data_IF_657162981893
#
_entry.id   IF_657162981893
#
_cell.length_a   1.000
_cell.length_b   1.000
_cell.length_c   1.000
_cell.angle_alpha   90.00
_cell.angle_beta   90.00
_cell.angle_gamma   90.00
#
_symmetry.space_group_name_H-M   'P 1'
#
loop_
_entity.id
_entity.type
_entity.pdbx_description
1 polymer ?
#
# COMPACT_ATOMS: atom_id res chain seq x y z
N UNK A 1 -0.74 9.37 5.86
CA UNK A 1 -2.09 8.37 5.56
C UNK A 1 -2.53 8.37 4.32
N UNK A 2 -2.37 7.36 3.10
CA UNK A 2 -3.01 7.78 1.59
C UNK A 2 -4.43 7.39 1.68
N UNK A 3 -5.07 8.90 1.55
CA UNK A 3 -6.62 8.97 1.51
C UNK A 3 -7.23 8.46 -0.02
N UNK A 4 -7.76 7.54 -0.16
CA UNK A 4 -8.57 6.89 -1.12
C UNK A 4 -10.28 7.11 -1.56
N UNK A 5 -10.39 7.44 -2.66
CA UNK A 5 -11.76 6.84 -3.07
C UNK A 5 -12.14 5.60 -3.40
N UNK A 6 -11.61 4.64 -3.63
CA UNK A 6 -11.95 3.42 -4.21
C UNK A 6 -10.68 2.75 -3.57
N UNK A 7 -10.81 1.29 -3.66
CA UNK A 7 -10.29 0.26 -2.99
C UNK A 7 -10.45 -1.32 -3.77
N UNK A 8 -9.61 -1.67 -4.79
CA UNK A 8 -9.53 -3.26 -4.76
C UNK A 8 -8.87 -3.88 -5.07
N UNK A 9 -9.16 -5.49 -6.07
CA UNK A 9 -7.96 -5.83 -6.79
C UNK A 9 -7.68 -5.40 -7.83
N UNK A 10 -6.69 -5.68 -8.44
CA UNK A 10 -6.65 -5.27 -10.07
C UNK A 10 -5.98 -6.71 -11.05
N UNK A 11 -6.11 -7.21 -12.19
CA UNK A 11 -6.13 -8.50 -12.54
C UNK A 11 -5.84 -8.12 -14.15
N UNK A 12 -4.91 -8.14 -14.78
CA UNK A 12 -4.64 -8.15 -16.16
C UNK A 12 -4.20 -9.38 -17.15
N UNK A 13 -4.69 -10.24 -17.42
CA UNK A 13 -3.72 -11.67 -17.45
C UNK A 13 -3.30 -12.26 -16.38
N UNK A 14 -2.09 -12.62 -16.77
CA UNK A 14 -1.43 -13.13 -15.68
C UNK A 14 -0.58 -11.98 -14.38
N UNK A 15 -1.20 -11.28 -14.57
CA UNK A 15 -1.02 -10.09 -13.34
C UNK A 15 -1.69 -9.68 -12.73
N UNK A 16 -1.82 -9.70 -11.44
CA UNK A 16 -1.88 -9.64 -10.35
C UNK A 16 -1.79 -7.98 -9.32
N UNK A 17 -2.38 -7.44 -8.85
CA UNK A 17 -1.68 -7.13 -7.57
C UNK A 17 -3.16 -6.56 -6.89
N UNK A 18 -2.07 -7.09 -5.39
CA UNK A 18 -3.55 -7.47 -4.10
C UNK A 18 -4.47 -6.33 -4.15
N UNK A 19 -3.79 -5.31 -3.84
CA UNK A 19 -4.67 -4.12 -3.40
C UNK A 19 -3.86 -2.82 -4.76
N UNK A 20 -5.14 -2.09 -4.78
CA UNK A 20 -5.24 -0.93 -5.91
C UNK A 20 -6.09 0.09 -4.97
N UNK A 21 -5.49 1.01 -4.89
CA UNK A 21 -6.61 2.24 -4.27
C UNK A 21 -6.34 3.26 -5.06
N UNK A 22 -7.69 4.18 -5.19
CA UNK A 22 -7.24 5.26 -6.13
C UNK A 22 -8.05 6.66 -5.39
N UNK A 23 -7.36 7.90 -5.27
CA UNK A 23 -7.93 8.73 -5.05
C UNK A 23 -8.63 9.69 -6.41
N UNK A 24 -9.48 9.53 -6.93
CA UNK A 24 -9.57 10.05 -8.24
C UNK A 24 -9.88 11.38 -7.83
N UNK A 25 -9.97 12.15 -7.30
CA UNK A 25 -9.87 13.60 -7.12
C UNK A 25 -8.85 14.45 -6.55
N UNK A 26 -7.88 13.60 -6.55
CA UNK A 26 -5.76 13.94 -6.62
C UNK A 26 -5.43 13.40 -7.21
N UNK A 27 -5.91 12.28 -8.15
CA UNK A 27 -4.82 11.70 -8.91
C UNK A 27 -3.84 10.94 -8.54
N UNK A 28 -4.28 10.47 -7.44
CA UNK A 28 -2.90 9.35 -7.14
C UNK A 28 -3.42 8.12 -6.66
N UNK A 29 -2.52 7.06 -6.41
CA UNK A 29 -2.79 5.42 -7.37
C UNK A 29 -1.46 4.94 -5.73
N UNK A 30 -2.47 4.29 -4.89
CA UNK A 30 -1.72 3.18 -4.44
C UNK A 30 -2.01 1.59 -4.98
N UNK A 31 -0.26 1.22 -5.36
CA UNK A 31 -0.33 -0.08 -5.58
C UNK A 31 0.33 -0.45 -4.10
N UNK A 32 -0.10 -1.93 -3.74
CA UNK A 32 0.17 -2.52 -2.71
C UNK A 32 0.04 -4.38 -3.23
N UNK A 33 1.13 -4.98 -2.68
CA UNK A 33 1.42 -6.40 -2.84
C UNK A 33 1.51 -7.02 -1.38
N UNK A 34 1.02 -7.96 -0.73
CA UNK A 34 1.22 -8.74 0.19
C UNK A 34 2.03 -10.46 0.33
N UNK A 35 3.37 -9.83 0.83
CA UNK A 35 4.29 -11.17 0.54
C UNK A 35 4.13 -11.53 1.94
N UNK A 36 3.18 -12.44 2.30
CA UNK A 36 3.31 -13.10 3.71
C UNK A 36 4.32 -13.98 4.11
N UNK A 37 6.03 -13.83 4.36
CA UNK A 37 6.97 -14.35 4.55
C UNK A 37 7.72 -13.32 5.16
N UNK A 38 8.36 -14.28 5.98
CA UNK A 38 9.95 -13.64 6.98
C UNK A 38 11.03 -13.23 5.91
N UNK A 39 11.89 -11.96 6.46
CA UNK A 39 12.93 -11.86 5.99
C UNK A 39 12.40 -11.09 4.26
N UNK A 40 11.74 -10.74 3.94
CA UNK A 40 11.15 -10.24 2.62
C UNK A 40 12.28 -8.74 2.72
N UNK A 41 13.08 -9.11 1.18
CA UNK A 41 13.43 -8.04 0.53
C UNK A 41 12.69 -6.71 -0.67
N UNK A 42 12.11 -5.54 0.11
CA UNK A 42 10.99 -4.71 -0.40
C UNK A 42 11.72 -4.40 -1.69
N UNK A 43 12.93 -3.85 -1.92
CA UNK A 43 13.18 -3.97 -3.03
C UNK A 43 12.99 -4.80 -4.56
N UNK A 44 13.01 -5.69 -4.12
CA UNK A 44 12.90 -7.13 -5.47
C UNK A 44 10.92 -6.63 -5.68
N UNK A 45 10.30 -6.64 -4.28
CA UNK A 45 8.56 -6.95 -4.42
C UNK A 45 8.41 -5.17 -5.39
N UNK A 46 9.10 -4.36 -4.91
CA UNK A 46 8.97 -2.97 -5.40
C UNK A 46 9.39 -2.85 -6.62
N UNK A 47 10.34 -3.75 -7.29
CA UNK A 47 10.83 -3.64 -8.73
C UNK A 47 9.18 -4.53 -10.01
N UNK A 48 8.99 -5.72 -9.06
CA UNK A 48 8.44 -6.63 -9.31
C UNK A 48 6.83 -5.62 -9.76
N UNK A 49 6.61 -4.98 -8.77
CA UNK A 49 5.01 -4.18 -8.82
C UNK A 49 5.16 -2.77 -9.86
N UNK A 50 6.13 -2.66 -10.25
CA UNK A 50 6.90 -1.54 -10.79
C UNK A 50 6.87 -1.84 -12.34
N UNK A 51 6.90 -3.21 -12.73
CA UNK A 51 6.21 -3.96 -13.26
C UNK A 51 5.19 -4.11 -13.99
N UNK A 52 4.44 -4.30 -13.13
CA UNK A 52 2.65 -4.66 -13.15
C UNK A 52 2.00 -3.39 -13.13
N UNK A 53 2.71 -2.06 -12.90
CA UNK A 53 2.10 -1.09 -12.75
C UNK A 53 2.27 -0.26 -14.27
N UNK A 54 2.62 -0.84 -15.41
CA UNK A 54 2.43 -0.59 -16.76
C UNK A 54 1.76 -0.86 -17.58
N UNK A 55 0.85 -1.80 -16.87
CA UNK A 55 -0.65 -2.28 -17.35
C UNK A 55 -1.46 -2.11 -17.19
N UNK A 56 -1.67 -1.32 -16.05
CA UNK A 56 -2.33 -0.49 -15.15
C UNK A 56 -2.87 0.74 -16.14
N UNK A 57 -4.03 1.32 -16.80
CA UNK A 57 -4.21 1.87 -17.40
C UNK A 57 -5.48 3.08 -16.77
N UNK A 58 -5.13 3.91 -16.27
CA UNK A 58 -5.56 4.87 -15.36
C UNK A 58 -4.22 6.32 -15.13
N UNK A 59 -5.30 7.17 -15.39
CA UNK A 59 -4.91 8.45 -16.25
C UNK A 59 -2.85 8.64 -15.46
N UNK A 60 -2.11 7.87 -16.11
CA UNK A 60 -0.89 7.47 -16.95
C UNK A 60 -0.04 8.76 -16.92
N UNK A 61 -0.25 9.71 -17.27
CA UNK A 61 0.24 11.04 -18.15
C UNK A 61 -0.13 12.28 -16.70
N UNK A 62 -0.84 11.72 -15.60
CA UNK A 62 -0.94 13.26 -14.42
C UNK A 62 -0.80 12.19 -13.43
N UNK A 63 -1.02 10.79 -13.05
CA UNK A 63 -1.53 9.92 -12.03
C UNK A 63 0.05 10.17 -11.12
N UNK A 64 -0.14 10.02 -9.63
CA UNK A 64 0.91 10.31 -8.61
C UNK A 64 1.02 8.64 -7.84
N UNK A 65 2.11 8.38 -8.14
CA UNK A 65 2.38 6.75 -7.95
C UNK A 65 2.80 6.48 -6.51
N UNK A 66 2.11 5.25 -5.81
CA UNK A 66 2.76 4.96 -4.50
C UNK A 66 2.79 3.90 -4.03
N UNK A 67 3.50 2.91 -3.34
CA UNK A 67 3.54 1.51 -3.21
C UNK A 67 3.60 1.10 -2.09
N UNK A 68 2.76 0.25 -1.71
CA UNK A 68 2.76 -0.59 0.08
C UNK A 68 3.03 -1.87 -0.18
N UNK A 69 4.21 -2.26 0.51
CA UNK A 69 4.87 -3.34 0.58
C UNK A 69 4.42 -4.42 1.92
N UNK A 70 3.16 -5.64 2.31
CA UNK A 70 3.26 -5.91 3.53
C UNK A 70 4.05 -7.34 3.28
N UNK A 71 4.41 -7.14 4.75
CA UNK A 71 5.21 -9.16 5.08
C UNK A 71 5.05 -9.05 6.61
N UNK A 72 5.85 -10.70 6.59
CA UNK A 72 5.87 -11.08 8.33
C UNK A 72 6.85 -10.15 8.97
N UNK A 73 8.31 -9.86 8.05
CA UNK A 73 9.31 -9.16 8.46
C UNK A 73 10.39 -8.77 7.19
N UNK A 74 10.87 -7.78 7.39
CA UNK A 74 11.42 -7.50 6.03
C UNK A 74 12.90 -7.51 6.16
N UNK A 75 13.95 -7.90 5.65
CA UNK A 75 15.42 -8.31 5.74
C UNK A 75 16.21 -6.88 4.83
N UNK A 76 15.12 -5.96 4.48
CA UNK A 76 15.49 -4.81 3.62
C UNK A 76 13.93 -4.67 3.50
N UNK A 77 14.12 -2.78 4.02
CA UNK A 77 12.80 -2.14 3.73
C UNK A 77 14.08 -0.69 2.83
N UNK A 78 12.56 -0.47 2.18
CA UNK A 78 12.89 0.78 1.38
C UNK A 78 11.94 2.12 1.37
N UNK A 79 12.66 3.20 1.63
CA UNK A 79 11.77 4.15 1.62
C UNK A 79 10.92 4.92 0.05
N UNK A 80 11.72 4.66 -1.03
CA UNK A 80 11.46 5.29 -2.36
C UNK A 80 11.63 4.07 -3.24
N UNK A 81 11.27 3.59 -4.45
CA UNK A 81 11.36 2.96 -5.41
C UNK A 81 10.77 3.74 -6.89
N UNK A 82 12.24 4.53 -7.80
CA UNK A 82 11.82 4.77 -8.89
C UNK A 82 10.91 6.48 -9.27
N UNK A 83 11.62 7.10 -8.13
CA UNK A 83 10.94 8.60 -7.45
C UNK A 83 9.64 8.48 -6.60
N UNK A 84 9.21 7.17 -6.09
CA UNK A 84 7.90 6.77 -6.11
C UNK A 84 7.83 6.39 -4.55
N UNK A 85 7.27 6.99 -3.44
CA UNK A 85 7.44 6.25 -2.13
C UNK A 85 6.72 5.08 -1.96
N UNK A 86 7.47 4.09 -1.26
CA UNK A 86 7.51 3.03 -0.85
C UNK A 86 6.86 2.61 0.72
N UNK A 87 5.82 2.37 1.42
CA UNK A 87 5.78 1.87 2.54
C UNK A 87 5.92 0.65 2.73
N UNK A 88 6.50 0.15 3.93
CA UNK A 88 6.65 -1.09 4.27
C UNK A 88 6.27 -1.19 5.47
N UNK A 89 5.26 -2.37 5.41
CA UNK A 89 4.42 -2.65 6.63
C UNK A 89 4.56 -4.45 7.23
N UNK A 90 5.22 -4.40 8.46
CA UNK A 90 5.52 -6.42 8.80
C UNK A 90 4.91 -6.47 10.23
N UNK A 91 4.52 -7.23 10.53
CA UNK A 91 3.87 -7.21 11.89
C UNK A 91 3.90 -6.57 13.02
N UNK A 92 4.85 -6.08 13.27
CA UNK A 92 5.82 -5.12 14.25
C UNK A 92 4.86 -3.65 13.96
N UNK A 93 4.63 -3.53 12.58
CA UNK A 93 4.04 -1.77 12.27
C UNK A 93 2.61 -2.23 12.76
N UNK A 94 2.14 -3.40 11.83
CA UNK A 94 0.43 -3.84 12.09
C UNK A 94 -0.15 -3.79 13.92
N UNK A 95 0.90 -4.75 14.59
CA UNK A 95 0.84 -4.17 16.05
C UNK A 95 0.66 -3.29 16.63
N UNK A 96 1.63 -2.31 16.18
CA UNK A 96 1.63 -0.96 16.96
C UNK A 96 0.06 0.08 16.10
N UNK A 97 -0.08 -0.46 14.99
CA UNK A 97 -1.25 0.57 14.93
C UNK A 97 -2.68 -0.42 15.64
N UNK A 98 -2.67 -1.62 15.40
CA UNK A 98 -3.64 -2.06 16.51
C UNK A 98 -3.92 -1.30 18.14
N UNK A 99 -2.76 -1.09 18.69
CA UNK A 99 -2.58 -0.60 20.07
C UNK A 99 -2.88 1.33 19.94
N UNK A 100 -2.60 1.60 19.02
CA UNK A 100 -3.50 2.75 18.72
C UNK A 100 -4.52 2.91 18.30
N UNK A 101 -5.04 2.05 17.59
CA UNK A 101 -6.32 1.69 17.56
C UNK A 101 -7.51 1.30 18.67
N UNK A 102 -6.84 0.65 18.82
CA UNK A 102 -7.60 0.08 20.48
C UNK A 102 -8.06 1.63 21.48
N UNK A 103 -7.00 2.05 21.30
CA UNK A 103 -6.72 3.10 22.72
C UNK A 103 -7.78 3.96 22.40
N UNK A 104 -8.08 4.46 20.53
CA UNK A 104 -8.35 5.39 20.57
C UNK A 104 -10.30 5.30 20.54
N UNK A 105 -10.63 3.74 20.35
CA UNK A 105 -11.99 3.41 20.63
C UNK A 105 -11.81 3.81 21.91
N UNK A 106 -11.36 2.84 22.87
CA UNK A 106 -11.35 2.82 24.10
C UNK A 106 -11.67 4.51 25.08
N UNK A 107 -11.18 5.38 24.40
CA UNK A 107 -11.22 7.00 24.48
C UNK A 107 -12.34 7.63 24.14
N UNK A 108 -13.13 7.07 23.74
CA UNK A 108 -14.50 7.56 23.10
C UNK A 108 -14.32 8.29 22.18
N UNK A 109 -13.51 8.71 20.96
CA UNK A 109 -13.10 9.24 19.98
C UNK A 109 -13.57 8.71 18.47
N UNK A 110 -14.57 7.12 18.89
CA UNK A 110 -14.40 6.07 17.74
C UNK A 110 -15.53 7.09 16.60
N UNK A 111 -16.30 8.01 17.08
CA UNK A 111 -17.76 8.80 16.23
C UNK A 111 -17.21 9.73 15.02
N UNK A 112 -15.65 9.77 14.44
CA UNK A 112 -15.43 10.44 13.60
C UNK A 112 -14.57 9.58 12.84
N UNK A 113 -14.44 8.41 12.90
CA UNK A 113 -14.27 7.55 11.77
C UNK A 113 -14.72 6.77 10.34
N UNK A 114 -16.14 6.94 11.11
CA UNK A 114 -17.47 6.08 10.35
C UNK A 114 -18.51 7.61 9.52
N UNK A 115 -18.22 8.61 9.24
CA UNK A 115 -18.72 9.76 8.75
C UNK A 115 -17.81 10.23 7.40
#
# INVERSE_FOLDING_TARGET
MFRFTKIGKWWHKDKEIDILALNEKTKEILFAECKWQNKVNALKIAKELAEKTQYVQWHNNKRKETFAIFAKSFSKRINEYEGRKVYCFDLKDLENYWKIFKRKINSGVANLLYN
#
